data_IF_488857930483
#
_entry.id   IF_488857930483
#
_cell.length_a   1.000
_cell.length_b   1.000
_cell.length_c   1.000
_cell.angle_alpha   90.00
_cell.angle_beta   90.00
_cell.angle_gamma   90.00
#
_symmetry.space_group_name_H-M   'P 1'
#
loop_
_entity.id
_entity.type
_entity.pdbx_description
1 polymer ?
#
# COMPACT_ATOMS: atom_id res chain seq x y z
N UNK A 1 -7.29 19.69 -7.94
CA UNK A 1 -8.53 20.45 -8.18
C UNK A 1 -9.53 20.57 -7.41
N UNK A 2 -10.81 19.68 -7.44
CA UNK A 2 -12.35 19.75 -6.59
C UNK A 2 -12.15 20.00 -5.10
N UNK A 3 -10.63 19.01 -4.74
CA UNK A 3 -11.03 19.30 -3.04
C UNK A 3 -10.66 20.97 -2.67
N UNK A 4 -9.23 21.70 -3.36
CA UNK A 4 -8.95 23.00 -3.16
C UNK A 4 -9.83 24.06 -3.76
N UNK A 5 -11.21 23.39 -4.52
CA UNK A 5 -12.26 24.71 -4.31
C UNK A 5 -13.17 24.25 -3.06
N UNK A 6 -13.30 23.26 -3.12
CA UNK A 6 -14.54 22.68 -1.71
C UNK A 6 -14.17 23.78 -0.43
N UNK A 7 -12.69 23.28 -0.41
CA UNK A 7 -11.77 24.07 1.40
C UNK A 7 -11.99 25.55 0.73
N UNK A 8 -11.53 25.91 -0.76
CA UNK A 8 -11.56 27.41 -1.01
C UNK A 8 -12.88 28.02 -0.42
N UNK A 9 -14.19 27.47 -1.18
CA UNK A 9 -15.51 27.80 -0.72
C UNK A 9 -16.05 27.98 0.04
N UNK A 10 -15.57 26.93 1.00
CA UNK A 10 -15.67 26.68 2.46
C UNK A 10 -15.76 27.67 3.59
N UNK A 11 -13.76 27.82 3.69
CA UNK A 11 -13.99 29.11 3.90
C UNK A 11 -14.31 30.59 3.95
N UNK A 12 -14.63 30.61 2.42
CA UNK A 12 -15.13 32.08 1.84
C UNK A 12 -16.63 31.84 2.71
N UNK A 13 -17.31 31.08 2.80
CA UNK A 13 -18.45 31.14 3.14
C UNK A 13 -18.39 30.89 4.78
N UNK A 14 -17.97 30.40 5.78
CA UNK A 14 -17.54 30.86 7.12
C UNK A 14 -16.90 31.87 7.40
N UNK A 15 -16.10 32.75 6.43
CA UNK A 15 -15.54 33.76 6.68
C UNK A 15 -16.62 35.18 6.71
N UNK A 16 -17.48 34.77 5.93
CA UNK A 16 -18.75 35.88 4.99
C UNK A 16 -19.80 35.67 6.27
N UNK A 17 -20.33 34.61 6.68
CA UNK A 17 -20.91 34.31 8.09
C UNK A 17 -20.55 34.98 9.02
N UNK A 18 -19.05 34.55 9.40
CA UNK A 18 -18.59 35.26 11.02
C UNK A 18 -18.86 36.44 11.12
N UNK A 19 -17.93 37.21 9.85
CA UNK A 19 -18.05 38.52 9.57
C UNK A 19 -19.94 39.22 9.73
N UNK A 20 -20.57 38.51 9.34
CA UNK A 20 -22.25 39.27 9.33
C UNK A 20 -22.56 38.93 10.59
N UNK A 21 -22.42 37.94 11.60
CA UNK A 21 -22.19 37.80 13.11
C UNK A 21 -21.82 38.80 13.55
N UNK A 22 -20.51 39.08 13.78
CA UNK A 22 -20.13 39.98 14.36
C UNK A 22 -20.51 41.47 14.12
N UNK A 23 -20.67 41.74 12.46
CA UNK A 23 -21.44 43.05 12.64
C UNK A 23 -22.66 43.16 13.07
N UNK A 24 -23.72 41.91 12.78
CA UNK A 24 -24.80 42.29 13.84
C UNK A 24 -24.85 42.41 15.35
N UNK A 25 -23.84 41.49 16.01
CA UNK A 25 -23.73 41.72 17.38
C UNK A 25 -22.96 43.04 17.60
N UNK A 26 -22.27 43.91 17.07
CA UNK A 26 -21.64 44.92 17.34
C UNK A 26 -22.59 45.56 17.06
N UNK A 27 -23.35 46.06 15.99
CA UNK A 27 -24.26 46.78 15.85
C UNK A 27 -25.28 46.78 16.47
N UNK A 28 -26.08 45.51 17.19
CA UNK A 28 -26.78 45.41 18.48
C UNK A 28 -26.80 45.61 20.01
N UNK A 29 -25.33 45.63 19.98
CA UNK A 29 -24.82 46.13 21.25
C UNK A 29 -25.10 47.72 21.12
N UNK A 30 -24.35 48.02 20.07
CA UNK A 30 -24.21 50.06 20.14
C UNK A 30 -25.74 50.29 20.22
N UNK A 31 -26.67 49.92 19.22
CA UNK A 31 -28.10 50.38 19.73
C UNK A 31 -28.41 50.42 20.73
N UNK A 32 -28.49 49.30 21.71
CA UNK A 32 -29.19 48.57 23.00
C UNK A 32 -28.56 50.28 23.44
N UNK A 33 -26.86 50.40 23.63
CA UNK A 33 -26.40 51.36 24.53
C UNK A 33 -26.45 52.28 24.75
N UNK A 34 -27.03 52.89 22.96
CA UNK A 34 -26.90 54.16 22.68
C UNK A 34 -28.76 54.28 22.91
N UNK A 35 -29.37 53.62 23.17
CA UNK A 35 -31.38 53.80 23.15
C UNK A 35 -31.57 53.95 24.36
N UNK A 36 -30.64 53.20 25.51
CA UNK A 36 -30.62 53.40 27.02
C UNK A 36 -30.56 54.14 27.48
N UNK A 37 -29.51 55.01 26.81
CA UNK A 37 -28.50 56.08 27.12
C UNK A 37 -29.81 57.53 26.55
N UNK A 38 -29.75 57.55 25.52
CA UNK A 38 -30.75 58.59 25.20
C UNK A 38 -32.31 58.49 25.77
N UNK A 39 -33.06 57.61 26.21
CA UNK A 39 -34.47 57.34 27.00
C UNK A 39 -33.66 58.14 28.26
N UNK A 40 -33.20 57.40 29.00
CA UNK A 40 -32.85 57.56 30.09
C UNK A 40 -32.34 59.50 30.27
N UNK A 41 -31.91 59.79 29.26
CA UNK A 41 -31.56 61.53 29.17
C UNK A 41 -32.79 62.53 28.38
N UNK A 42 -33.79 61.66 27.93
CA UNK A 42 -34.87 62.34 27.46
C UNK A 42 -35.89 61.97 28.89
N UNK A 43 -35.86 61.17 29.82
CA UNK A 43 -36.52 60.89 30.92
C UNK A 43 -36.25 62.32 31.97
N UNK A 44 -35.09 62.52 31.76
CA UNK A 44 -34.31 63.00 32.84
C UNK A 44 -34.35 65.03 32.40
N UNK A 45 -34.48 65.37 30.69
CA UNK A 45 -34.77 66.35 30.35
C UNK A 45 -36.00 67.09 30.33
N UNK A 46 -37.29 65.98 30.20
CA UNK A 46 -38.64 66.44 30.28
C UNK A 46 -38.98 67.31 31.33
N UNK A 47 -38.68 67.17 32.42
CA UNK A 47 -39.15 67.99 33.29
C UNK A 47 -38.54 69.76 32.83
N UNK A 48 -37.30 70.06 32.68
CA UNK A 48 -37.03 70.87 32.67
C UNK A 48 -37.41 71.92 30.78
N UNK A 49 -37.95 70.96 29.73
CA UNK A 49 -38.78 71.30 29.26
C UNK A 49 -39.54 71.88 28.74
N UNK A 50 -40.77 71.09 30.11
CA UNK A 50 -41.96 71.82 30.33
C UNK A 50 -41.91 72.91 31.30
N UNK A 51 -40.71 73.14 32.04
CA UNK A 51 -40.53 74.97 32.49
C UNK A 51 -39.86 75.71 31.74
N UNK A 52 -39.34 75.53 30.24
CA UNK A 52 -38.89 76.26 29.27
C UNK A 52 -37.62 76.95 29.98
N UNK A 53 -36.97 76.02 31.03
CA UNK A 53 -35.54 76.56 31.53
C UNK A 53 -34.18 76.35 30.52
N UNK A 54 -34.09 77.21 29.62
CA UNK A 54 -33.25 76.85 28.13
C UNK A 54 -31.97 76.69 28.76
N UNK A 55 -31.37 76.86 29.94
CA UNK A 55 -30.14 77.51 30.02
C UNK A 55 -29.21 76.24 30.55
N UNK A 56 -30.53 75.90 31.72
CA UNK A 56 -29.83 74.18 32.33
C UNK A 56 -30.03 73.61 31.16
N UNK A 57 -31.16 73.16 30.22
CA UNK A 57 -31.36 71.92 29.24
C UNK A 57 -30.18 72.44 28.03
N UNK A 58 -28.98 73.35 27.75
CA UNK A 58 -28.27 73.85 26.95
C UNK A 58 -27.22 73.05 28.10
N UNK A 59 -26.79 73.25 28.61
CA UNK A 59 -25.51 72.95 29.66
C UNK A 59 -25.59 71.23 29.77
N UNK A 60 -26.68 70.72 30.49
CA UNK A 60 -27.12 69.34 30.12
C UNK A 60 -26.89 68.77 29.01
N UNK A 61 -27.41 69.11 27.72
CA UNK A 61 -27.35 68.50 26.24
C UNK A 61 -25.51 68.76 26.38
N UNK A 62 -24.74 69.45 26.55
CA UNK A 62 -23.73 69.86 25.74
C UNK A 62 -22.51 68.79 26.55
N UNK A 63 -23.19 68.81 27.91
CA UNK A 63 -22.20 67.70 28.80
C UNK A 63 -22.83 66.38 28.65
N UNK A 64 -24.08 65.85 28.38
CA UNK A 64 -24.22 64.97 28.08
C UNK A 64 -23.76 64.16 26.62
N UNK A 65 -23.80 65.34 25.36
CA UNK A 65 -22.90 64.94 23.99
C UNK A 65 -21.54 64.34 24.16
N UNK A 66 -21.00 65.16 25.03
CA UNK A 66 -19.60 65.16 25.04
C UNK A 66 -19.22 63.84 25.84
N UNK A 67 -20.20 63.18 27.36
CA UNK A 67 -20.15 62.11 27.25
C UNK A 67 -20.60 60.83 26.17
N UNK A 68 -21.34 61.03 25.65
CA UNK A 68 -21.76 60.05 24.87
C UNK A 68 -20.95 59.63 23.49
N UNK A 69 -20.34 61.20 23.10
CA UNK A 69 -19.21 60.99 22.11
C UNK A 69 -20.06 61.21 20.92
N UNK A 70 -21.13 61.97 20.76
CA UNK A 70 -21.89 62.61 19.45
C UNK A 70 -22.91 63.66 19.97
N UNK A 71 -23.32 64.28 18.80
CA UNK A 71 -24.20 65.58 18.58
C UNK A 71 -25.92 64.85 19.57
N UNK A 72 -26.17 65.80 20.25
CA UNK A 72 -27.67 65.74 20.75
C UNK A 72 -28.44 67.06 20.29
N UNK A 73 -29.35 66.61 19.87
CA UNK A 73 -30.53 67.45 19.71
C UNK A 73 -31.87 67.38 20.35
N UNK A 74 -32.57 68.66 20.84
CA UNK A 74 -34.07 68.60 21.59
C UNK A 74 -34.69 69.13 20.04
N UNK A 75 -36.09 68.56 20.08
CA UNK A 75 -37.19 69.04 19.30
C UNK A 75 -37.83 68.79 19.81
N UNK A 76 -39.08 69.28 19.20
CA UNK A 76 -40.03 69.90 19.34
C UNK A 76 -41.30 68.74 19.30
N UNK A 77 -42.39 68.78 19.21
CA UNK A 77 -43.30 67.97 19.06
C UNK A 77 -43.77 68.97 17.42
N UNK A 78 -43.24 69.50 16.11
CA UNK A 78 -43.81 69.22 15.16
C UNK A 78 -42.00 69.02 14.67
N UNK A 79 -41.12 68.50 15.12
CA UNK A 79 -39.94 68.25 14.44
C UNK A 79 -38.54 69.26 14.55
N UNK A 80 -39.49 70.35 14.68
CA UNK A 80 -38.43 71.49 14.71
C UNK A 80 -36.85 71.98 15.89
N UNK A 81 -36.10 71.61 15.76
CA UNK A 81 -34.78 71.37 16.40
C UNK A 81 -34.33 72.93 17.97
N UNK A 82 -34.78 72.28 18.66
CA UNK A 82 -34.57 73.36 20.15
C UNK A 82 -33.75 74.18 20.56
N UNK A 83 -33.08 72.68 20.74
CA UNK A 83 -31.71 73.03 21.05
C UNK A 83 -30.58 72.39 20.44
N UNK A 84 -29.08 72.46 20.61
CA UNK A 84 -28.32 71.99 19.83
C UNK A 84 -27.12 71.78 20.62
N UNK A 85 -26.93 70.84 21.08
CA UNK A 85 -25.03 70.51 21.25
C UNK A 85 -23.90 71.24 21.02
N UNK A 86 -24.15 71.12 19.73
CA UNK A 86 -23.05 71.72 19.01
C UNK A 86 -23.72 73.41 18.50
N UNK A 87 -24.97 73.66 18.12
CA UNK A 87 -25.40 75.14 18.15
C UNK A 87 -25.79 75.47 16.45
N UNK A 88 -25.52 74.49 15.64
CA UNK A 88 -25.33 74.40 14.07
C UNK A 88 -26.51 74.23 13.68
N UNK A 89 -27.85 73.47 14.39
CA UNK A 89 -29.06 73.32 13.59
C UNK A 89 -30.09 73.78 14.38
N UNK A 90 -30.25 75.10 15.00
CA UNK A 90 -31.16 75.62 15.87
C UNK A 90 -32.17 75.91 14.81
N UNK A 91 -33.38 75.90 14.92
CA UNK A 91 -34.87 76.44 14.18
C UNK A 91 -34.70 75.32 13.18
N UNK A 92 -33.66 74.52 12.91
CA UNK A 92 -34.15 73.42 11.54
C UNK A 92 -35.45 72.92 12.01
N UNK A 93 -36.06 72.18 11.09
CA UNK A 93 -36.72 71.38 10.95
C UNK A 93 -36.56 69.80 10.61
N UNK A 94 -36.39 68.89 11.40
CA UNK A 94 -35.88 67.37 10.86
C UNK A 94 -36.39 66.37 10.29
N UNK A 95 -36.80 65.64 9.21
CA UNK A 95 -37.32 64.75 8.72
C UNK A 95 -36.63 62.98 8.73
N UNK A 96 -36.65 62.68 9.90
CA UNK A 96 -35.73 61.40 10.29
C UNK A 96 -36.68 60.46 10.54
N UNK A 97 -36.74 59.38 9.91
CA UNK A 97 -37.65 58.29 9.68
C UNK A 97 -37.89 57.93 11.58
N UNK A 98 -36.48 57.87 12.32
CA UNK A 98 -36.72 57.49 13.83
C UNK A 98 -37.43 58.72 14.49
N UNK A 99 -37.24 60.14 14.54
CA UNK A 99 -37.99 61.24 14.75
C UNK A 99 -39.46 60.98 14.66
N UNK A 100 -39.73 60.67 13.01
CA UNK A 100 -41.42 60.71 12.67
C UNK A 100 -41.76 59.59 13.58
N UNK A 101 -41.43 58.36 13.69
CA UNK A 101 -41.74 57.30 14.68
C UNK A 101 -42.01 57.42 16.17
N UNK A 102 -41.16 58.02 16.65
CA UNK A 102 -41.11 58.56 18.00
C UNK A 102 -42.39 59.95 18.29
N UNK A 103 -42.30 60.49 17.13
CA UNK A 103 -43.08 61.74 17.79
C UNK A 103 -44.59 61.59 17.50
N UNK A 104 -44.56 60.92 16.47
CA UNK A 104 -46.16 60.41 15.86
C UNK A 104 -46.91 59.82 16.11
N UNK A 105 -45.86 58.07 16.13
CA UNK A 105 -46.19 57.12 16.13
C UNK A 105 -45.86 56.51 18.19
N UNK A 106 -45.43 57.01 18.49
CA UNK A 106 -45.48 56.78 20.02
C UNK A 106 -44.60 55.65 20.16
N UNK A 107 -43.57 55.56 19.79
CA UNK A 107 -42.81 54.35 19.77
C UNK A 107 -42.09 54.75 21.09
N UNK A 108 -41.27 54.32 22.20
CA UNK A 108 -40.81 54.18 23.27
C UNK A 108 -39.07 55.03 23.15
N UNK A 109 -38.32 54.28 22.05
CA UNK A 109 -37.44 54.65 21.11
C UNK A 109 -37.40 53.70 19.77
N UNK A 110 -36.43 54.90 18.92
CA UNK A 110 -36.08 54.62 17.13
C UNK A 110 -34.71 54.54 16.91
N UNK A 111 -33.92 53.68 16.34
CA UNK A 111 -32.98 53.76 15.88
C UNK A 111 -32.77 53.67 14.90
N UNK A 112 -32.14 54.30 13.72
CA UNK A 112 -31.21 54.29 12.41
C UNK A 112 -30.35 54.50 11.88
N UNK A 113 -29.54 53.66 10.98
CA UNK A 113 -27.93 54.20 10.28
C UNK A 113 -28.57 54.78 9.19
N UNK A 114 -28.05 55.82 8.99
CA UNK A 114 -27.72 56.81 7.35
C UNK A 114 -26.51 57.14 7.17
N UNK A 115 -27.01 57.55 5.69
CA UNK A 115 -25.43 58.03 4.92
C UNK A 115 -25.51 59.59 5.72
N UNK A 116 -24.55 60.28 5.42
CA UNK A 116 -24.76 61.55 5.87
C UNK A 116 -25.06 62.45 4.38
N UNK A 117 -25.71 63.38 4.53
CA UNK A 117 -26.92 64.06 3.19
C UNK A 117 -28.05 63.71 3.31
N UNK A 118 -28.28 62.77 4.28
CA UNK A 118 -29.40 62.22 4.18
C UNK A 118 -30.43 62.92 5.66
N UNK A 119 -31.77 63.79 5.16
CA UNK A 119 -32.57 64.41 6.16
C UNK A 119 -32.46 65.54 6.76
N UNK A 120 -31.79 66.11 6.05
CA UNK A 120 -31.20 67.49 6.66
C UNK A 120 -29.93 67.65 7.52
N UNK A 121 -29.24 66.51 7.40
CA UNK A 121 -27.89 66.65 8.41
C UNK A 121 -26.75 66.85 7.51
N UNK A 122 -26.74 67.85 7.54
CA UNK A 122 -25.37 68.60 6.19
C UNK A 122 -24.03 68.47 7.19
N UNK A 123 -23.05 67.60 7.22
CA UNK A 123 -21.73 67.46 7.62
C UNK A 123 -20.88 67.21 6.66
N UNK A 124 -19.92 68.01 6.51
CA UNK A 124 -18.60 68.40 5.13
C UNK A 124 -18.18 66.65 5.48
N UNK A 125 -18.61 65.16 6.17
CA UNK A 125 -17.96 64.22 6.13
C UNK A 125 -18.88 63.26 5.45
N UNK A 126 -18.28 62.52 4.90
CA UNK A 126 -19.24 61.25 3.76
C UNK A 126 -18.88 59.97 4.11
N UNK A 127 -19.96 60.19 5.69
CA UNK A 127 -20.02 58.86 6.44
C UNK A 127 -21.01 58.01 6.94
N UNK A 128 -21.31 57.29 8.04
CA UNK A 128 -22.22 56.55 8.40
C UNK A 128 -22.65 56.93 9.62
N UNK A 129 -23.68 57.65 9.66
CA UNK A 129 -23.64 58.23 11.28
C UNK A 129 -25.34 57.19 11.55
N UNK A 130 -25.30 57.02 12.95
CA UNK A 130 -26.35 56.34 13.63
C UNK A 130 -27.19 57.84 13.83
N UNK A 131 -28.76 57.44 14.03
CA UNK A 131 -29.33 58.30 14.80
C UNK A 131 -30.45 57.23 15.74
N UNK A 132 -30.91 58.13 16.99
CA UNK A 132 -31.57 57.32 18.03
C UNK A 132 -32.06 58.51 18.75
N UNK A 133 -33.72 58.44 18.52
CA UNK A 133 -34.66 59.55 18.94
C UNK A 133 -35.15 58.73 20.32
N UNK A 134 -35.45 59.25 21.60
CA UNK A 134 -36.36 58.89 22.43
C UNK A 134 -37.26 60.38 22.63
N UNK A 135 -38.56 59.55 22.83
CA UNK A 135 -39.65 60.82 23.19
C UNK A 135 -39.25 61.46 24.59
N UNK A 136 -39.83 62.90 24.96
CA UNK A 136 -39.97 63.36 26.33
C UNK A 136 -41.36 63.53 26.08
N UNK A 137 -41.96 63.08 27.43
CA UNK A 137 -42.94 63.07 27.90
C UNK A 137 -43.53 63.74 29.45
N UNK A 138 -44.64 64.49 29.12
CA UNK A 138 -44.96 64.73 30.80
C UNK A 138 -45.70 64.21 31.54
N UNK A 139 -46.09 64.13 32.47
CA UNK A 139 -46.55 63.50 34.03
C UNK A 139 -47.94 63.08 33.46
N UNK A 140 -48.11 63.33 32.34
CA UNK A 140 -49.83 62.83 31.70
C UNK A 140 -49.37 61.56 30.61
N UNK A 141 -48.31 61.92 30.34
CA UNK A 141 -47.90 60.57 29.07
C UNK A 141 -48.16 61.79 27.86
N UNK A 142 -47.62 62.89 27.72
CA UNK A 142 -48.17 63.65 26.54
C UNK A 142 -46.54 63.90 25.66
N UNK A 143 -46.75 63.56 24.72
CA UNK A 143 -45.00 64.31 24.07
C UNK A 143 -44.95 65.26 24.00
N UNK A 144 -44.02 65.68 24.65
CA UNK A 144 -43.44 66.85 24.88
C UNK A 144 -42.38 67.61 23.47
N UNK A 145 -41.61 66.37 22.88
CA UNK A 145 -40.72 66.84 22.24
C UNK A 145 -39.83 65.37 21.82
N UNK A 146 -38.71 65.22 21.60
CA UNK A 146 -37.81 63.87 21.29
C UNK A 146 -36.43 64.68 21.61
N UNK A 147 -35.45 63.41 22.21
CA UNK A 147 -34.49 64.08 22.18
C UNK A 147 -33.73 62.81 21.22
N UNK A 148 -32.63 63.39 19.91
CA UNK A 148 -32.57 62.42 18.78
C UNK A 148 -30.21 62.48 19.17
N UNK A 149 -30.35 61.52 19.25
CA UNK A 149 -28.70 61.47 19.17
C UNK A 149 -28.19 61.37 18.28
N UNK A 150 -26.90 61.47 17.57
CA UNK A 150 -26.51 61.19 16.53
C UNK A 150 -24.74 61.28 16.72
N UNK A 151 -24.17 59.78 16.20
CA UNK A 151 -22.95 59.47 16.43
C UNK A 151 -22.50 58.86 14.74
N UNK A 152 -21.12 59.14 14.50
CA UNK A 152 -20.74 58.52 13.49
C UNK A 152 -19.93 57.28 13.86
N UNK A 153 -20.30 56.04 12.86
CA UNK A 153 -20.46 54.79 12.94
C UNK A 153 -19.23 54.43 12.30
N UNK A 154 -18.56 55.72 11.82
CA UNK A 154 -17.26 55.28 10.46
C UNK A 154 -16.24 54.84 11.61
N UNK A 155 -15.82 54.64 12.35
CA UNK A 155 -15.30 54.19 13.58
C UNK A 155 -15.17 52.69 13.26
N UNK A 156 -16.73 52.25 13.88
CA UNK A 156 -17.00 50.88 13.77
C UNK A 156 -16.58 49.89 12.26
N UNK A 157 -17.30 50.77 11.44
CA UNK A 157 -17.27 50.36 10.00
C UNK A 157 -15.77 49.64 9.38
N UNK A 158 -14.66 50.73 9.77
CA UNK A 158 -13.60 50.69 9.59
C UNK A 158 -12.72 49.25 10.18
N UNK A 159 -13.07 49.38 11.50
CA UNK A 159 -12.85 48.05 12.48
C UNK A 159 -13.34 46.57 12.02
N UNK A 160 -14.26 47.25 11.14
CA UNK A 160 -14.80 45.81 10.62
C UNK A 160 -14.29 45.55 9.27
N UNK A 161 -14.08 46.22 8.87
CA UNK A 161 -13.03 46.07 7.64
C UNK A 161 -11.98 45.11 7.81
N UNK A 162 -11.11 46.40 9.08
CA UNK A 162 -10.00 45.62 9.36
C UNK A 162 -10.14 43.91 9.49
N UNK A 163 -11.08 43.74 10.47
CA UNK A 163 -11.31 42.59 11.16
C UNK A 163 -11.39 41.33 9.60
N UNK A 164 -12.18 42.20 8.81
CA UNK A 164 -12.81 41.28 7.17
C UNK A 164 -11.19 41.09 6.75
N UNK A 165 -10.40 41.79 6.50
CA UNK A 165 -9.33 41.94 5.73
C UNK A 165 -8.44 41.12 6.48
N UNK A 166 -8.19 41.01 7.88
CA UNK A 166 -7.22 40.15 8.76
C UNK A 166 -7.44 39.11 8.25
N UNK A 167 -9.12 38.56 8.86
CA UNK A 167 -9.74 37.20 8.18
C UNK A 167 -8.88 36.77 6.70
N UNK A 168 -9.53 37.24 6.55
CA UNK A 168 -8.74 37.04 4.38
C UNK A 168 -7.50 36.43 4.41
N UNK A 169 -7.05 37.66 4.89
CA UNK A 169 -5.32 37.34 4.90
C UNK A 169 -4.90 35.86 5.80
N UNK A 170 -5.42 35.54 7.06
CA UNK A 170 -5.51 34.46 7.86
C UNK A 170 -5.80 33.29 6.59
N UNK A 171 -6.69 33.38 5.95
CA UNK A 171 -7.37 32.05 5.41
C UNK A 171 -6.25 31.83 3.56
N UNK A 172 -6.11 32.72 3.30
CA UNK A 172 -5.24 33.10 2.13
C UNK A 172 -3.59 32.28 2.59
N UNK A 173 -2.97 32.63 3.79
CA UNK A 173 -2.24 31.71 4.90
C UNK A 173 -2.42 30.07 4.85
N UNK A 174 -3.31 29.79 5.12
CA UNK A 174 -3.95 28.72 5.53
C UNK A 174 -4.14 27.90 4.48
N UNK A 175 -4.64 28.17 3.17
CA UNK A 175 -4.70 28.04 1.57
C UNK A 175 -3.28 27.53 1.04
N UNK A 176 -2.38 28.49 1.44
CA UNK A 176 -1.31 28.40 0.48
C UNK A 176 -0.54 27.29 1.46
N UNK A 177 -0.48 26.96 3.23
CA UNK A 177 0.06 26.07 3.48
C UNK A 177 -0.67 24.35 3.03
N UNK A 178 -1.86 24.34 3.02
CA UNK A 178 -2.59 23.11 2.47
C UNK A 178 -2.44 22.94 1.54
N UNK A 179 -1.91 23.85 0.49
CA UNK A 179 -2.00 23.75 -0.94
C UNK A 179 -0.27 22.71 -1.10
N UNK A 180 0.63 23.75 -0.25
CA UNK A 180 2.20 23.06 -0.27
C UNK A 180 2.08 21.81 0.62
N UNK A 181 1.31 21.51 1.20
CA UNK A 181 1.14 20.13 2.21
C UNK A 181 0.31 19.13 1.06
N UNK A 182 -0.31 19.27 0.25
CA UNK A 182 -1.33 18.99 -0.30
C UNK A 182 0.00 18.18 -1.54
N UNK A 183 0.94 19.11 -2.28
CA UNK A 183 2.05 18.70 -2.91
C UNK A 183 3.06 17.31 -2.47
N UNK A 184 3.24 17.94 -1.22
CA UNK A 184 4.27 16.90 -0.41
C UNK A 184 3.74 15.70 -0.25
N UNK A 185 2.21 15.90 0.12
CA UNK A 185 1.79 14.30 0.40
C UNK A 185 1.86 13.36 -1.33
N UNK A 186 1.36 14.32 -2.17
CA UNK A 186 1.64 13.56 -3.63
C UNK A 186 2.55 12.91 -3.99
N UNK A 187 3.68 14.10 -3.62
CA UNK A 187 5.10 13.44 -3.91
C UNK A 187 5.41 12.49 -3.05
N UNK A 188 5.14 12.24 -2.01
CA UNK A 188 5.83 11.51 -0.95
C UNK A 188 4.72 10.20 -1.08
N UNK A 189 3.62 9.83 -1.04
CA UNK A 189 2.61 8.99 -1.15
C UNK A 189 2.16 8.25 -2.28
N UNK A 190 1.38 9.30 -3.14
CA UNK A 190 0.62 9.15 -3.63
C UNK A 190 1.21 8.59 -5.27
N UNK A 191 2.73 9.55 -5.60
CA UNK A 191 3.53 9.01 -6.36
C UNK A 191 3.98 7.54 -6.39
N UNK A 192 4.95 7.23 -5.59
CA UNK A 192 5.16 5.68 -5.16
C UNK A 192 4.18 4.75 -5.24
N UNK A 193 3.14 5.01 -4.64
CA UNK A 193 1.83 3.84 -5.13
C UNK A 193 1.40 3.60 -6.59
N UNK A 194 1.17 5.12 -7.33
CA UNK A 194 1.10 4.87 -8.92
C UNK A 194 1.73 4.12 -9.49
N UNK A 195 3.20 4.44 -8.99
CA UNK A 195 4.72 3.59 -9.52
C UNK A 195 4.58 2.05 -9.67
N UNK A 196 4.56 1.68 -8.32
CA UNK A 196 4.33 0.39 -7.96
C UNK A 196 2.93 -0.16 -8.63
N UNK A 197 2.13 0.06 -8.26
CA UNK A 197 0.88 -0.53 -9.38
C UNK A 197 1.10 -0.22 -10.38
N UNK A 198 1.71 0.57 -11.05
CA UNK A 198 2.08 0.26 -12.85
C UNK A 198 2.87 -1.17 -13.24
N UNK A 199 4.22 -0.82 -11.95
CA UNK A 199 5.20 -2.17 -11.73
C UNK A 199 4.30 -3.60 -11.70
N UNK A 200 3.55 -3.89 -10.79
CA UNK A 200 2.39 -4.87 -10.77
C UNK A 200 1.86 -5.17 -11.92
N UNK A 201 1.24 -4.10 -13.01
CA UNK A 201 0.81 -4.47 -13.77
C UNK A 201 1.61 -5.24 -15.25
N UNK A 202 2.86 -4.42 -15.21
CA UNK A 202 3.70 -5.14 -15.99
C UNK A 202 4.06 -6.20 -15.77
N UNK A 203 4.04 -6.45 -14.37
CA UNK A 203 4.52 -7.88 -13.97
C UNK A 203 3.46 -8.91 -14.33
N UNK A 204 2.05 -8.56 -14.26
CA UNK A 204 1.26 -9.36 -14.58
C UNK A 204 1.40 -9.63 -16.15
N UNK A 205 1.58 -8.82 -16.88
CA UNK A 205 1.62 -8.51 -18.64
C UNK A 205 3.47 -9.83 -18.76
N UNK A 206 3.65 -10.56 -18.06
CA UNK A 206 5.05 -11.40 -18.10
C UNK A 206 6.20 -10.72 -18.13
N UNK A 207 6.15 -9.40 -17.62
CA UNK A 207 7.48 -8.78 -17.82
C UNK A 207 7.98 -8.91 -16.20
N UNK A 208 8.59 -9.90 -15.73
CA UNK A 208 9.06 -10.60 -14.16
C UNK A 208 10.30 -9.63 -13.96
N UNK A 209 11.28 -8.81 -15.18
CA UNK A 209 12.53 -8.36 -14.41
C UNK A 209 12.37 -6.95 -13.86
N UNK A 210 10.93 -6.53 -14.03
CA UNK A 210 10.34 -4.97 -13.17
C UNK A 210 11.17 -5.11 -12.00
N UNK A 211 11.17 -4.11 -11.61
CA UNK A 211 11.80 -3.98 -9.93
C UNK A 211 11.12 -1.68 -9.74
N UNK A 212 10.80 -2.16 -8.23
CA UNK A 212 10.40 -0.79 -7.72
C UNK A 212 11.76 -0.23 -7.00
N UNK A 213 12.11 0.82 -7.01
CA UNK A 213 13.13 1.69 -6.40
C UNK A 213 13.02 0.91 -4.93
N UNK A 214 14.02 0.61 -4.40
CA UNK A 214 13.61 0.84 -2.60
C UNK A 214 13.77 2.22 -2.07
N UNK A 215 13.22 3.12 -2.29
CA UNK A 215 13.08 4.41 -1.67
C UNK A 215 12.15 4.62 -0.67
N UNK A 216 12.54 5.75 0.06
CA UNK A 216 11.60 6.22 1.17
C UNK A 216 11.69 5.80 2.60
N UNK A 217 10.98 5.63 3.33
CA UNK A 217 11.03 5.40 4.88
C UNK A 217 9.59 4.65 4.89
N UNK A 218 9.97 3.98 6.14
CA UNK A 218 8.61 3.09 6.62
C UNK A 218 8.26 2.06 5.61
N UNK A 219 7.00 2.16 5.83
CA UNK A 219 6.07 1.36 5.15
C UNK A 219 6.31 0.99 3.84
N UNK A 220 6.46 1.99 3.02
CA UNK A 220 6.77 2.55 1.19
C UNK A 220 7.78 1.46 1.02
N UNK A 221 8.83 1.45 1.75
CA UNK A 221 10.50 1.12 1.30
C UNK A 221 10.12 -0.81 1.92
N UNK A 222 9.48 -0.78 2.90
CA UNK A 222 8.89 -2.52 2.91
C UNK A 222 8.33 -3.34 2.33
N UNK A 223 7.05 -2.50 1.59
CA UNK A 223 6.33 -2.75 0.49
C UNK A 223 7.09 -2.99 -0.79
N UNK A 224 8.01 -2.24 -1.38
CA UNK A 224 8.55 -1.84 -2.41
C UNK A 224 9.89 -3.24 -2.02
N UNK A 225 10.21 -3.61 -0.93
CA UNK A 225 11.47 -4.60 -0.48
C UNK A 225 10.67 -5.62 -1.14
N UNK A 226 9.07 -6.06 -0.47
CA UNK A 226 8.35 -7.50 0.39
C UNK A 226 8.15 -7.61 -1.70
N UNK A 227 7.98 -6.81 -2.87
CA UNK A 227 7.82 -6.45 -3.87
C UNK A 227 8.91 -7.61 -4.96
N UNK A 228 9.65 -6.94 -4.38
CA UNK A 228 11.37 -7.10 -4.87
C UNK A 228 11.76 -8.62 -4.95
N UNK A 229 11.15 -8.83 -4.07
CA UNK A 229 11.62 -10.21 -3.24
C UNK A 229 10.68 -11.47 -3.96
N UNK A 230 9.22 -11.07 -4.09
CA UNK A 230 8.41 -11.52 -4.45
C UNK A 230 8.70 -11.86 -6.31
N UNK A 231 8.66 -10.55 -6.59
CA UNK A 231 9.43 -10.39 -7.85
C UNK A 231 10.19 -11.59 -8.41
N UNK A 232 11.81 -11.45 -7.45
CA UNK A 232 12.95 -12.72 -7.82
C UNK A 232 12.12 -13.60 -7.95
N UNK A 233 11.53 -14.11 -6.72
CA UNK A 233 10.88 -15.68 -6.58
C UNK A 233 10.16 -15.84 -8.29
N UNK A 234 9.59 -15.28 -8.54
CA UNK A 234 8.87 -15.43 -9.70
C UNK A 234 9.99 -15.69 -11.04
N UNK A 235 10.45 -14.66 -11.44
CA UNK A 235 11.47 -14.70 -12.32
C UNK A 235 12.17 -16.04 -12.14
N UNK A 236 13.40 -16.12 -10.79
CA UNK A 236 13.50 -17.50 -10.64
C UNK A 236 13.12 -18.86 -11.44
N UNK A 237 11.61 -18.54 -10.81
CA UNK A 237 10.56 -19.98 -11.33
C UNK A 237 10.26 -20.01 -12.55
N UNK A 238 10.05 -19.11 -13.29
CA UNK A 238 9.88 -18.84 -14.61
C UNK A 238 10.98 -19.38 -15.88
N UNK A 239 12.50 -18.87 -14.50
CA UNK A 239 13.20 -19.06 -15.65
C UNK A 239 13.62 -20.60 -15.70
N UNK A 240 13.56 -21.28 -14.25
CA UNK A 240 13.95 -22.53 -14.19
C UNK A 240 12.75 -23.68 -14.87
N UNK A 241 11.72 -23.33 -14.61
CA UNK A 241 10.90 -23.76 -15.79
C UNK A 241 11.12 -23.84 -17.03
N UNK A 242 11.51 -22.49 -17.61
CA UNK A 242 11.54 -22.41 -19.16
C UNK A 242 12.69 -23.29 -19.27
N UNK A 243 13.90 -23.54 -18.79
CA UNK A 243 15.08 -23.92 -18.42
C UNK A 243 14.65 -25.31 -18.61
N UNK A 244 13.62 -25.91 -18.19
CA UNK A 244 13.27 -27.26 -17.72
C UNK A 244 12.83 -27.67 -18.86
N UNK A 245 11.65 -27.31 -19.11
CA UNK A 245 11.04 -27.44 -21.09
C UNK A 245 11.89 -27.14 -21.97
N UNK A 246 13.08 -26.65 -22.17
CA UNK A 246 13.89 -26.63 -23.13
C UNK A 246 15.15 -28.10 -22.81
N UNK A 247 15.01 -28.34 -21.82
CA UNK A 247 16.20 -29.37 -21.52
C UNK A 247 15.30 -30.87 -21.39
N UNK A 248 14.09 -31.07 -21.12
CA UNK A 248 13.58 -31.85 -21.70
C UNK A 248 13.12 -32.14 -23.27
N UNK A 249 12.81 -30.87 -23.97
CA UNK A 249 13.14 -31.23 -25.38
C UNK A 249 14.07 -31.29 -25.90
N UNK A 250 15.04 -31.37 -25.46
CA UNK A 250 16.70 -31.24 -25.98
C UNK A 250 16.81 -32.97 -25.94
N UNK A 251 16.45 -33.77 -24.84
CA UNK A 251 16.48 -34.60 -23.81
C UNK A 251 15.59 -35.89 -24.34
N UNK A 252 14.59 -35.30 -25.36
CA UNK A 252 13.75 -36.13 -26.27
C UNK A 252 14.08 -36.34 -27.24
N UNK A 253 14.62 -35.22 -28.23
CA UNK A 253 14.53 -35.00 -29.20
C UNK A 253 16.34 -35.39 -30.11
N UNK A 254 17.32 -36.29 -29.29
CA UNK A 254 18.30 -36.82 -29.46
C UNK A 254 18.05 -38.25 -29.52
N UNK A 255 17.43 -38.94 -28.70
CA UNK A 255 17.00 -40.75 -28.84
C UNK A 255 15.72 -40.77 -30.07
N UNK A 256 15.08 -39.73 -30.33
CA UNK A 256 13.94 -39.86 -31.56
C UNK A 256 14.62 -39.58 -32.70
N UNK A 257 15.77 -38.63 -32.99
CA UNK A 257 16.33 -38.78 -33.97
C UNK A 257 17.38 -39.61 -33.77
N UNK A 258 18.19 -40.20 -33.53
CA UNK A 258 18.92 -41.78 -32.98
C UNK A 258 17.86 -42.91 -33.59
N UNK A 259 16.84 -43.21 -33.36
CA UNK A 259 15.75 -43.93 -33.93
C UNK A 259 15.86 -44.05 -35.38
N UNK A 260 15.24 -42.89 -35.60
CA UNK A 260 14.91 -42.48 -36.64
C UNK A 260 15.83 -42.86 -38.05
N UNK A 261 17.09 -42.34 -37.69
CA UNK A 261 18.33 -42.73 -38.66
C UNK A 261 18.61 -44.13 -38.54
N UNK A 262 18.87 -44.65 -37.68
CA UNK A 262 18.39 -46.09 -37.68
C UNK A 262 17.24 -46.91 -38.20
N UNK A 263 16.35 -46.61 -37.86
CA UNK A 263 15.26 -46.86 -38.88
C UNK A 263 15.60 -46.79 -40.32
N UNK A 264 15.74 -45.46 -41.30
CA UNK A 264 15.89 -44.97 -41.93
C UNK A 264 17.29 -45.92 -42.30
N UNK A 265 18.35 -46.06 -41.81
CA UNK A 265 19.59 -47.08 -42.25
C UNK A 265 18.81 -48.59 -42.67
N UNK A 266 18.67 -48.97 -41.78
CA UNK A 266 17.31 -50.41 -41.81
C UNK A 266 16.77 -50.57 -43.46
N UNK A 267 15.85 -49.29 -44.29
CA UNK A 267 14.80 -49.27 -44.81
C UNK A 267 15.88 -49.00 -45.91
N UNK A 268 17.11 -48.05 -45.88
CA UNK A 268 17.77 -47.91 -47.31
C UNK A 268 18.81 -49.11 -47.63
N UNK A 269 19.06 -49.97 -46.21
CA UNK A 269 19.98 -51.48 -46.58
C UNK A 269 18.82 -52.44 -46.41
N UNK A 270 18.08 -53.24 -47.38
CA UNK A 270 17.36 -54.27 -47.24
C UNK A 270 18.55 -55.65 -47.52
N UNK A 271 19.35 -55.52 -48.11
CA UNK A 271 20.62 -56.98 -48.54
C UNK A 271 20.80 -56.92 -46.93
N UNK A 272 20.84 -55.97 -45.87
CA UNK A 272 21.62 -55.86 -44.69
C UNK A 272 22.05 -57.27 -44.11
N UNK A 273 23.03 -57.83 -43.45
CA UNK A 273 23.40 -59.13 -43.38
C UNK A 273 22.28 -59.18 -41.79
N UNK A 274 21.73 -60.24 -41.47
CA UNK A 274 20.90 -60.77 -40.42
C UNK A 274 21.35 -60.40 -39.33
N UNK A 275 22.26 -60.46 -38.49
CA UNK A 275 23.18 -60.21 -37.53
C UNK A 275 23.30 -58.56 -37.25
N UNK A 276 23.69 -58.26 -38.54
CA UNK A 276 23.98 -56.47 -38.36
C UNK A 276 22.12 -56.32 -38.06
N UNK A 277 21.34 -56.54 -38.37
CA UNK A 277 19.73 -56.02 -38.75
C UNK A 277 19.25 -56.11 -37.04
N UNK A 278 19.62 -57.77 -36.38
CA UNK A 278 19.21 -57.69 -35.35
C UNK A 278 19.75 -56.38 -34.03
N UNK A 279 21.22 -56.41 -34.69
CA UNK A 279 21.94 -55.06 -33.35
C UNK A 279 21.49 -54.15 -33.60
N UNK A 280 21.29 -53.60 -34.77
CA UNK A 280 20.11 -51.94 -35.07
C UNK A 280 18.71 -52.55 -34.18
N UNK A 281 18.06 -53.58 -34.62
CA UNK A 281 16.79 -53.58 -33.73
C UNK A 281 16.99 -54.00 -32.16
N UNK A 282 17.99 -54.19 -31.58
CA UNK A 282 18.60 -53.87 -29.94
C UNK A 282 18.52 -52.57 -29.58
N UNK A 283 19.33 -52.08 -30.74
CA UNK A 283 19.92 -50.81 -30.12
C UNK A 283 18.67 -50.03 -30.18
N UNK A 284 17.77 -50.05 -30.89
CA UNK A 284 16.81 -49.31 -31.03
C UNK A 284 15.86 -49.82 -30.18
N UNK A 285 15.58 -50.78 -29.84
CA UNK A 285 14.37 -51.55 -28.50
C UNK A 285 15.17 -50.68 -27.16
N UNK A 286 16.32 -50.56 -27.00
CA UNK A 286 17.48 -49.92 -25.56
C UNK A 286 16.89 -48.70 -26.09
N UNK A 287 16.94 -48.06 -27.19
CA UNK A 287 16.48 -46.62 -26.75
C UNK A 287 15.06 -46.24 -26.98
N UNK A 288 14.21 -46.96 -27.18
CA UNK A 288 12.87 -46.74 -26.77
C UNK A 288 12.74 -47.02 -25.47
N UNK A 289 13.46 -47.93 -24.38
CA UNK A 289 13.18 -48.31 -22.99
C UNK A 289 13.91 -47.11 -22.48
N UNK A 290 15.10 -46.26 -22.94
CA UNK A 290 15.63 -45.41 -22.58
C UNK A 290 14.43 -43.58 -22.64
N UNK A 291 13.85 -43.69 -23.84
CA UNK A 291 12.92 -42.66 -24.14
C UNK A 291 11.62 -43.10 -23.01
N UNK A 292 11.10 -44.32 -22.52
CA UNK A 292 10.02 -44.22 -22.15
C UNK A 292 10.52 -44.24 -20.38
N UNK A 293 11.86 -44.36 -20.00
CA UNK A 293 12.50 -43.78 -18.60
C UNK A 293 12.69 -42.43 -18.54
N UNK A 294 13.22 -41.68 -19.38
CA UNK A 294 12.86 -40.48 -19.37
C UNK A 294 11.33 -39.79 -19.37
N UNK A 295 10.42 -40.10 -20.11
CA UNK A 295 8.67 -39.69 -19.87
C UNK A 295 8.34 -39.90 -18.37
N UNK A 296 9.02 -41.23 -18.03
CA UNK A 296 8.82 -41.26 -16.87
C UNK A 296 9.05 -40.63 -15.58
N UNK A 297 10.38 -40.59 -15.61
CA UNK A 297 10.86 -39.45 -14.83
C UNK A 297 10.51 -37.51 -15.14
N UNK A 298 9.88 -37.43 -16.02
CA UNK A 298 9.36 -35.88 -16.15
C UNK A 298 8.28 -36.08 -15.89
N UNK A 299 7.17 -37.01 -15.99
CA UNK A 299 5.88 -37.26 -15.52
C UNK A 299 5.67 -37.19 -13.59
N UNK A 300 6.83 -38.00 -13.08
CA UNK A 300 7.47 -38.10 -11.39
C UNK A 300 7.50 -36.97 -11.10
N UNK A 301 8.55 -35.91 -12.02
CA UNK A 301 8.87 -34.51 -11.46
C UNK A 301 7.95 -33.30 -11.16
N UNK A 302 7.26 -33.68 -12.54
CA UNK A 302 5.74 -32.95 -12.72
C UNK A 302 4.78 -33.10 -11.56
N UNK A 303 4.38 -33.94 -11.12
CA UNK A 303 3.67 -34.42 -10.29
C UNK A 303 3.70 -33.77 -8.90
N UNK A 304 5.55 -34.29 -8.81
CA UNK A 304 5.88 -33.34 -7.55
C UNK A 304 5.91 -32.66 -7.33
N UNK A 305 6.03 -31.07 -8.85
CA UNK A 305 6.26 -29.62 -8.29
C UNK A 305 4.61 -29.39 -8.10
N UNK A 306 3.42 -29.69 -8.63
CA UNK A 306 2.21 -29.61 -8.58
C UNK A 306 1.64 -29.76 -7.49
N UNK A 307 2.38 -29.94 -6.41
CA UNK A 307 2.07 -30.85 -5.23
C UNK A 307 1.20 -32.12 -5.33
N UNK A 308 0.72 -32.59 -6.22
CA UNK A 308 -0.02 -33.81 -6.56
C UNK A 308 0.42 -35.38 -6.33
N UNK A 309 1.72 -35.28 -5.92
CA UNK A 309 2.01 -36.67 -5.32
C UNK A 309 1.56 -36.61 -4.02
N UNK A 310 0.65 -37.56 -3.86
CA UNK A 310 0.34 -38.32 -2.43
C UNK A 310 1.60 -39.57 -2.52
N UNK A 311 2.29 -39.36 -0.90
CA UNK A 311 3.11 -40.30 -0.60
C UNK A 311 1.66 -41.42 0.15
N UNK A 312 2.21 -42.71 -0.29
CA UNK A 312 1.32 -43.62 0.63
C UNK A 312 2.17 -44.10 1.64
N UNK A 313 2.24 -44.05 2.95
CA UNK A 313 3.81 -44.16 3.46
C UNK A 313 2.77 -45.67 4.47
N UNK A 314 3.47 -46.45 4.55
CA UNK A 314 2.93 -48.27 5.29
C UNK A 314 4.28 -48.56 5.60
N UNK A 315 3.94 -49.06 6.98
CA UNK A 315 4.59 -49.88 7.42
C UNK A 315 5.85 -50.68 6.49
N UNK A 316 7.29 -50.60 6.50
CA UNK A 316 7.83 -51.24 5.89
C UNK A 316 9.01 -51.78 6.85
N UNK A 317 10.15 -52.72 6.66
CA UNK A 317 11.46 -52.68 6.66
C UNK A 317 12.73 -52.28 5.31
N UNK A 318 13.56 -51.64 5.99
CA UNK A 318 14.31 -50.60 4.83
C UNK A 318 15.59 -51.89 4.62
N UNK A 319 15.85 -52.53 5.37
CA UNK A 319 16.37 -53.52 5.08
C UNK A 319 16.36 -54.49 3.67
N UNK A 320 15.19 -55.10 3.61
CA UNK A 320 14.46 -56.13 2.79
C UNK A 320 14.47 -54.99 1.51
N UNK A 321 13.97 -53.77 1.45
CA UNK A 321 13.72 -52.72 0.07
C UNK A 321 15.50 -53.06 -0.47
N UNK A 322 16.29 -52.22 0.53
CA UNK A 322 17.93 -52.31 0.25
C UNK A 322 18.06 -53.76 -1.05
N UNK A 323 17.53 -54.72 0.23
CA UNK A 323 18.29 -56.02 -0.34
C UNK A 323 17.59 -56.58 -1.53
N UNK A 324 16.30 -55.59 -2.05
CA UNK A 324 15.25 -56.03 -3.45
C UNK A 324 15.39 -55.57 -4.25
N UNK A 325 16.53 -54.88 -3.87
CA UNK A 325 16.92 -53.39 -5.17
C UNK A 325 18.33 -53.73 -5.54
N UNK A 326 19.34 -54.17 -4.59
CA UNK A 326 20.67 -54.92 -5.01
C UNK A 326 20.25 -56.23 -5.71
N UNK A 327 19.20 -57.34 -5.67
CA UNK A 327 19.35 -58.29 -6.16
C UNK A 327 18.62 -57.97 -7.61
N UNK A 328 17.95 -56.75 -7.75
CA UNK A 328 17.22 -56.18 -9.75
C UNK A 328 18.24 -55.66 -10.14
N UNK A 329 19.54 -55.08 -9.50
CA UNK A 329 20.51 -54.15 -10.26
C UNK A 329 22.05 -55.73 -10.23
N UNK A 330 22.16 -56.80 -9.83
CA UNK A 330 23.03 -57.33 -9.65
C UNK A 330 23.71 -57.90 -11.12
N UNK A 331 22.60 -58.21 -11.86
CA UNK A 331 22.68 -58.33 -13.87
C UNK A 331 23.94 -57.66 -13.95
N UNK A 332 23.18 -55.89 -13.58
CA UNK A 332 24.31 -55.15 -14.16
C UNK A 332 25.61 -54.83 -13.52
N UNK A 333 25.30 -54.93 -12.06
CA UNK A 333 27.36 -55.20 -11.81
C UNK A 333 27.68 -56.17 -12.09
N UNK A 334 27.27 -56.94 -12.20
CA UNK A 334 28.42 -58.49 -12.85
C UNK A 334 28.75 -58.31 -14.23
N UNK A 335 28.01 -57.78 -14.85
CA UNK A 335 28.31 -57.45 -16.22
C UNK A 335 29.46 -56.75 -16.31
N UNK A 336 30.06 -55.16 -15.38
CA UNK A 336 30.88 -54.74 -15.41
C UNK A 336 32.12 -55.19 -14.36
N UNK A 337 31.67 -56.83 -13.94
CA UNK A 337 32.49 -57.27 -12.92
C UNK A 337 32.54 -56.76 -11.28
N UNK A 338 31.51 -55.91 -11.44
CA UNK A 338 31.55 -55.21 -9.93
C UNK A 338 31.23 -55.86 -8.73
N UNK A 339 31.67 -55.67 -7.57
CA UNK A 339 30.69 -56.41 -6.41
C UNK A 339 30.39 -55.26 -5.78
N UNK A 340 29.20 -55.84 -5.18
CA UNK A 340 28.48 -55.29 -3.88
C UNK A 340 28.87 -55.98 -2.31
N UNK A 341 28.91 -54.52 -1.64
CA UNK A 341 28.87 -55.01 -0.06
C UNK A 341 27.75 -54.47 0.61
N UNK A 342 26.98 -55.12 1.11
CA UNK A 342 25.91 -54.71 1.95
C UNK A 342 26.15 -55.33 3.44
N UNK A 343 26.51 -53.80 3.74
CA UNK A 343 26.35 -54.02 5.34
C UNK A 343 24.63 -53.34 6.04
N UNK A 344 24.46 -54.67 6.33
CA UNK A 344 22.91 -54.22 6.82
C UNK A 344 22.18 -54.70 8.22
N UNK A 345 22.09 -54.08 9.44
CA UNK A 345 21.20 -54.74 10.38
C UNK A 345 20.31 -55.93 9.95
N UNK A 346 19.74 -56.98 10.85
CA UNK A 346 18.81 -58.02 10.60
C UNK A 346 17.56 -56.99 10.28
N UNK A 347 16.90 -55.79 10.59
CA UNK A 347 16.30 -55.61 10.57
C UNK A 347 15.88 -53.69 10.69
N UNK A 348 15.37 -53.35 9.50
CA UNK A 348 14.92 -51.70 10.15
C UNK A 348 13.78 -51.11 9.95
N UNK A 349 12.82 -51.11 10.65
CA UNK A 349 11.53 -51.08 10.28
C UNK A 349 10.90 -49.64 10.44
N UNK A 350 10.74 -49.30 9.40
CA UNK A 350 9.91 -47.63 9.41
C UNK A 350 9.06 -47.62 8.35
N UNK A 351 8.22 -46.15 8.38
CA UNK A 351 7.19 -46.00 7.60
C UNK A 351 7.51 -45.14 6.39
N UNK A 352 6.82 -45.53 5.62
CA UNK A 352 7.61 -44.71 4.22
C UNK A 352 6.64 -45.43 2.96
N UNK A 353 6.75 -44.87 1.66
CA UNK A 353 6.18 -45.54 0.62
C UNK A 353 7.54 -46.05 0.00
N UNK A 354 6.97 -47.48 0.14
CA UNK A 354 8.40 -48.28 -0.40
C UNK A 354 8.66 -48.38 -1.87
N UNK A 355 7.46 -47.93 -2.75
CA UNK A 355 7.91 -47.91 -3.96
C UNK A 355 8.24 -46.78 -4.55
N UNK A 356 8.44 -45.22 -3.89
CA UNK A 356 9.33 -44.13 -3.86
C UNK A 356 10.68 -44.38 -3.05
N UNK A 357 10.75 -45.00 -2.20
CA UNK A 357 12.15 -45.45 -1.35
C UNK A 357 12.44 -46.49 -2.30
N UNK A 358 12.64 -47.35 -2.99
CA UNK A 358 12.94 -48.31 -3.82
C UNK A 358 13.55 -47.31 -5.09
N UNK A 359 12.18 -46.23 -5.58
CA UNK A 359 13.20 -45.48 -6.42
C UNK A 359 14.28 -44.36 -6.26
N UNK A 360 14.24 -44.15 -4.75
CA UNK A 360 15.73 -43.78 -4.57
C UNK A 360 17.05 -44.37 -4.36
N UNK A 361 16.73 -45.97 -3.91
CA UNK A 361 17.42 -46.75 -3.69
C UNK A 361 18.23 -47.28 -5.12
N UNK A 362 17.24 -47.64 -5.83
CA UNK A 362 17.52 -47.73 -7.65
C UNK A 362 18.20 -47.11 -7.89
N UNK A 363 17.78 -45.23 -8.02
CA UNK A 363 18.76 -44.23 -8.81
C UNK A 363 20.52 -44.13 -7.70
N UNK A 364 20.01 -44.53 -6.63
CA UNK A 364 21.70 -43.91 -6.14
C UNK A 364 22.66 -45.31 -6.76
N UNK A 365 22.15 -46.29 -6.20
CA UNK A 365 22.94 -47.53 -6.56
C UNK A 365 22.84 -47.71 -7.93
N UNK A 366 22.21 -47.61 -8.96
CA UNK A 366 22.48 -47.54 -10.46
C UNK A 366 23.83 -46.56 -10.89
N UNK A 367 23.55 -45.15 -9.92
CA UNK A 367 24.69 -44.44 -10.30
C UNK A 367 25.83 -44.53 -10.25
N UNK A 368 25.84 -45.60 -8.66
CA UNK A 368 27.37 -46.03 -8.22
C UNK A 368 27.33 -47.44 -9.71
N UNK A 369 26.74 -48.14 -9.87
CA UNK A 369 27.31 -49.09 -10.93
C UNK A 369 27.97 -48.20 -12.04
N UNK A 370 26.90 -47.49 -12.43
CA UNK A 370 27.38 -46.46 -13.65
C UNK A 370 28.67 -46.05 -13.82
N UNK A 371 28.77 -45.49 -12.41
CA UNK A 371 30.50 -44.28 -12.59
C UNK A 371 31.70 -45.21 -11.96
N UNK A 372 31.39 -46.41 -11.14
CA UNK A 372 32.45 -47.22 -10.86
C UNK A 372 33.29 -47.50 -11.51
N UNK A 373 34.63 -47.96 -11.68
CA UNK A 373 35.02 -48.36 -12.79
C UNK A 373 34.65 -50.29 -13.14
N UNK A 374 35.35 -51.08 -14.30
CA UNK A 374 35.14 -52.24 -13.94
C UNK A 374 35.83 -52.65 -12.68
N UNK A 375 35.42 -53.90 -12.61
CA UNK A 375 35.89 -54.71 -11.20
C UNK A 375 35.90 -53.77 -9.95
N UNK A 376 34.97 -52.69 -9.73
CA UNK A 376 35.28 -51.97 -8.76
C UNK A 376 34.12 -52.26 -7.47
N UNK A 377 34.16 -51.77 -6.65
CA UNK A 377 33.26 -52.38 -5.29
C UNK A 377 31.98 -50.89 -5.18
N UNK A 378 30.71 -51.43 -5.30
CA UNK A 378 29.52 -50.42 -3.98
C UNK A 378 29.47 -51.04 -2.95
N UNK A 379 29.74 -50.49 -1.63
CA UNK A 379 29.36 -50.18 -0.39
C UNK A 379 27.66 -49.42 -0.21
N UNK A 380 27.06 -50.92 0.39
CA UNK A 380 25.76 -50.38 0.45
C UNK A 380 24.90 -50.25 2.23
N UNK A 381 25.25 -49.18 3.65
CA UNK A 381 25.25 -49.19 4.80
C UNK A 381 24.13 -49.11 5.28
N UNK A 382 23.08 -49.45 5.75
CA UNK A 382 21.74 -48.93 6.65
C UNK A 382 21.75 -49.29 7.71
N UNK A 383 21.49 -48.06 8.17
CA UNK A 383 22.24 -47.81 10.38
C UNK A 383 20.83 -47.38 10.75
N UNK A 384 20.63 -47.52 11.84
CA UNK A 384 19.71 -46.31 12.93
C UNK A 384 20.63 -45.34 13.31
N UNK A 385 20.34 -44.41 13.30
CA UNK A 385 20.82 -43.43 13.88
C UNK A 385 19.83 -42.24 14.47
N UNK A 386 19.43 -42.89 16.13
CA UNK A 386 18.28 -42.37 16.59
C UNK A 386 17.02 -42.24 16.27
N UNK A 387 16.51 -40.94 16.01
CA UNK A 387 14.99 -41.24 15.21
C UNK A 387 15.14 -41.45 13.85
N UNK A 388 16.45 -41.81 12.95
CA UNK A 388 16.70 -41.62 11.65
C UNK A 388 16.90 -42.82 11.31
N UNK A 389 16.21 -43.45 10.11
CA UNK A 389 17.57 -44.34 9.54
C UNK A 389 18.40 -44.12 8.59
N UNK A 390 19.37 -44.20 8.63
CA UNK A 390 20.53 -43.85 7.46
C UNK A 390 20.78 -44.87 6.55
N UNK A 391 20.99 -44.16 5.49
CA UNK A 391 21.36 -45.53 4.29
C UNK A 391 22.84 -44.64 3.52
N UNK A 392 23.45 -45.33 3.59
CA UNK A 392 24.79 -44.57 2.79
C UNK A 392 25.20 -45.90 1.49
N UNK A 393 25.55 -45.07 0.48
CA UNK A 393 25.65 -45.74 -0.86
C UNK A 393 26.88 -45.01 -1.13
N UNK A 394 28.11 -45.96 -0.85
CA UNK A 394 29.63 -45.41 -1.42
C UNK A 394 29.96 -46.25 -2.67
N UNK A 395 30.52 -45.24 -3.76
CA UNK A 395 31.12 -45.78 -4.75
C UNK A 395 32.89 -45.42 -5.05
N UNK A 396 33.40 -46.29 -5.91
CA UNK A 396 35.00 -46.11 -6.43
C UNK A 396 34.94 -45.78 -7.28
N UNK A 397 34.22 -44.69 -7.71
CA UNK A 397 34.10 -44.12 -8.87
C UNK A 397 35.46 -42.73 -8.81
N UNK A 398 35.03 -41.90 -10.10
CA UNK A 398 36.10 -41.12 -10.57
C UNK A 398 35.91 -39.84 -9.21
N UNK A 399 34.82 -39.86 -8.44
CA UNK A 399 34.38 -38.70 -7.60
C UNK A 399 34.06 -37.60 -8.28
N UNK A 400 33.68 -36.82 -7.41
CA UNK A 400 32.48 -35.57 -8.08
C UNK A 400 33.60 -33.95 -7.95
N UNK A 401 33.71 -33.05 -8.98
CA UNK A 401 34.82 -32.36 -8.35
C UNK A 401 33.41 -30.85 -7.54
N UNK A 402 34.42 -30.37 -6.57
CA UNK A 402 34.05 -29.49 -5.68
C UNK A 402 33.02 -28.20 -6.32
N UNK A 403 32.98 -27.75 -7.70
CA UNK A 403 32.26 -26.96 -7.89
C UNK A 403 31.26 -27.24 -8.26
N UNK A 404 31.06 -28.80 -8.41
CA UNK A 404 30.03 -29.38 -9.16
C UNK A 404 29.00 -30.01 -7.67
N UNK A 405 29.37 -30.03 -6.87
CA UNK A 405 28.75 -30.87 -5.83
C UNK A 405 27.39 -30.00 -5.21
N UNK A 406 27.52 -28.45 -5.55
CA UNK A 406 26.47 -28.03 -5.20
C UNK A 406 25.10 -27.95 -6.17
N UNK A 407 25.35 -28.64 -7.75
CA UNK A 407 24.39 -28.43 -8.55
C UNK A 407 24.00 -29.72 -8.65
N UNK A 408 25.06 -30.86 -8.18
CA UNK A 408 24.16 -32.86 -8.76
C UNK A 408 22.97 -32.98 -8.78
N UNK A 409 22.01 -32.02 -7.64
CA UNK A 409 20.97 -32.21 -7.59
C UNK A 409 19.96 -31.60 -8.18
N UNK A 410 20.36 -30.80 -9.07
CA UNK A 410 19.90 -29.70 -9.93
C UNK A 410 19.13 -30.75 -11.36
N UNK A 411 18.14 -30.39 -11.71
CA UNK A 411 17.68 -31.04 -12.88
C UNK A 411 18.11 -31.04 -13.98
N UNK A 412 18.74 -31.97 -14.80
CA UNK A 412 19.34 -32.68 -16.16
C UNK A 412 20.67 -31.92 -16.08
N UNK A 413 20.93 -31.74 -14.55
CA UNK A 413 22.81 -31.54 -14.39
C UNK A 413 23.30 -32.70 -14.53
N UNK A 414 24.59 -32.57 -14.90
CA UNK A 414 25.48 -33.71 -15.35
C UNK A 414 27.16 -32.85 -15.23
N UNK A 415 28.14 -33.78 -14.88
CA UNK A 415 29.43 -33.24 -14.24
C UNK A 415 29.77 -33.01 -15.43
N UNK A 416 29.74 -34.01 -16.42
CA UNK A 416 30.65 -34.41 -18.09
C UNK A 416 29.22 -34.32 -19.19
N UNK A 417 29.48 -33.17 -19.90
CA UNK A 417 28.03 -33.33 -20.94
C UNK A 417 28.60 -33.97 -22.25
N UNK A 418 30.02 -34.53 -22.26
CA UNK A 418 30.45 -35.45 -23.19
C UNK A 418 30.62 -36.85 -23.02
N UNK A 419 31.47 -37.18 -22.11
CA UNK A 419 31.18 -38.46 -21.27
C UNK A 419 30.53 -39.43 -21.06
N UNK A 420 29.21 -39.07 -20.69
CA UNK A 420 27.90 -39.05 -20.07
C UNK A 420 26.82 -39.72 -20.97
N UNK A 421 27.00 -39.32 -22.45
CA UNK A 421 26.59 -39.63 -23.56
C UNK A 421 26.55 -41.10 -23.78
N UNK A 422 27.83 -41.69 -23.84
CA UNK A 422 28.31 -42.92 -23.57
C UNK A 422 27.83 -44.06 -22.83
N UNK A 423 26.87 -43.36 -21.30
CA UNK A 423 26.09 -44.20 -20.28
C UNK A 423 25.26 -43.69 -20.23
N UNK A 424 24.72 -42.99 -20.77
CA UNK A 424 23.15 -42.67 -20.71
C UNK A 424 22.08 -42.27 -19.88
N UNK A 425 23.02 -41.26 -18.88
CA UNK A 425 22.51 -41.26 -17.46
C UNK A 425 21.72 -39.87 -18.04
N UNK A 426 19.88 -39.50 -17.71
CA UNK A 426 19.15 -38.06 -17.99
C UNK A 426 19.70 -37.02 -17.28
N UNK A 427 20.65 -36.84 -16.45
CA UNK A 427 20.18 -36.10 -15.05
C UNK A 427 18.88 -35.38 -14.43
N UNK A 428 18.32 -36.60 -14.65
CA UNK A 428 16.92 -36.50 -13.34
C UNK A 428 16.97 -37.30 -12.03
N UNK A 429 17.73 -38.48 -12.37
CA UNK A 429 17.93 -39.24 -11.07
C UNK A 429 18.16 -38.86 -9.52
N UNK A 430 19.02 -38.17 -9.50
CA UNK A 430 19.61 -37.24 -8.29
C UNK A 430 18.39 -36.32 -8.23
N UNK A 431 18.12 -35.75 -8.85
CA UNK A 431 16.74 -34.56 -8.60
C UNK A 431 15.98 -35.16 -8.03
N UNK A 432 15.12 -36.26 -8.49
CA UNK A 432 14.00 -37.65 -8.39
C UNK A 432 14.57 -37.72 -6.88
N UNK A 433 15.72 -38.18 -6.52
CA UNK A 433 16.29 -38.88 -4.86
C UNK A 433 16.06 -37.77 -4.12
N UNK A 434 16.66 -36.46 -4.27
CA UNK A 434 16.35 -35.30 -3.53
C UNK A 434 14.87 -34.83 -3.11
N UNK A 435 14.04 -34.73 -3.90
CA UNK A 435 12.33 -34.54 -3.86
C UNK A 435 11.79 -35.67 -3.02
N UNK A 436 12.06 -37.09 -3.27
CA UNK A 436 11.56 -38.17 -2.80
C UNK A 436 11.93 -37.58 -1.38
N UNK A 437 13.30 -38.05 -1.10
CA UNK A 437 13.39 -37.65 0.33
C UNK A 437 13.24 -36.86 1.04
N UNK A 438 13.12 -35.17 0.69
CA UNK A 438 12.16 -34.27 0.97
C UNK A 438 10.79 -34.35 1.40
N UNK A 439 9.90 -35.17 0.29
CA UNK A 439 8.44 -35.18 0.84
C UNK A 439 8.77 -36.85 1.73
N UNK A 440 9.70 -37.22 2.10
CA UNK A 440 9.73 -38.25 3.50
C UNK A 440 10.22 -37.41 4.02
N UNK A 441 10.23 -36.16 4.30
CA UNK A 441 11.18 -35.30 5.36
C UNK A 441 12.15 -35.47 6.01
N UNK A 442 13.05 -36.12 5.23
CA UNK A 442 14.17 -36.62 4.98
C UNK A 442 15.46 -35.63 4.69
N UNK A 443 16.94 -35.93 4.83
CA UNK A 443 17.77 -35.36 4.00
C UNK A 443 18.48 -36.30 2.97
N UNK A 444 18.95 -35.48 1.77
CA UNK A 444 20.39 -36.12 0.89
C UNK A 444 21.42 -35.54 1.02
N UNK A 445 22.02 -36.15 1.69
CA UNK A 445 23.96 -35.58 1.59
C UNK A 445 24.95 -35.92 0.61
N UNK A 446 26.04 -35.41 0.08
CA UNK A 446 26.98 -36.24 -0.69
C UNK A 446 28.23 -35.43 -0.25
N UNK A 447 29.01 -36.30 0.00
CA UNK A 447 30.83 -36.03 0.15
C UNK A 447 31.43 -36.72 -0.68
N UNK A 448 32.26 -36.27 -1.57
CA UNK A 448 33.14 -36.57 -2.67
C UNK A 448 34.12 -35.69 -2.91
N UNK A 449 35.36 -36.91 -3.17
CA UNK A 449 36.76 -36.27 -3.95
C UNK A 449 36.91 -36.71 -5.17
N UNK A 450 37.68 -35.62 -6.38
CA UNK A 450 37.67 -36.21 -6.84
C UNK A 450 39.06 -37.21 -7.07
N UNK A 451 38.60 -38.37 -8.00
CA UNK A 451 39.67 -39.57 -8.33
C UNK A 451 39.43 -40.44 -6.76
N UNK A 452 38.21 -40.08 -5.88
CA UNK A 452 38.60 -41.29 -4.81
C UNK A 452 36.51 -41.66 -4.21
N UNK A 453 36.12 -41.92 -5.92
CA UNK A 453 34.40 -41.77 -5.87
C UNK A 453 33.63 -40.63 -4.98
N UNK A 454 32.67 -41.61 -4.19
CA UNK A 454 31.63 -40.75 -3.78
C UNK A 454 31.13 -41.71 -2.72
N UNK A 455 30.01 -40.74 -1.45
CA UNK A 455 29.16 -41.51 -0.69
C UNK A 455 27.91 -40.07 -0.54
N UNK A 456 27.00 -41.10 -1.03
CA UNK A 456 25.53 -40.59 -1.02
C UNK A 456 25.37 -41.28 0.64
N UNK A 457 24.56 -39.62 1.40
CA UNK A 457 24.10 -40.32 2.51
C UNK A 457 22.48 -39.90 2.34
N UNK A 458 21.67 -40.67 2.83
CA UNK A 458 20.53 -40.45 2.80
C UNK A 458 19.69 -40.75 4.38
N UNK A 459 19.09 -40.07 4.91
CA UNK A 459 18.69 -39.52 6.26
C UNK A 459 16.84 -39.36 5.89
N UNK A 460 16.36 -40.57 6.81
CA UNK A 460 14.85 -40.62 6.28
C UNK A 460 14.17 -40.83 8.38
N UNK A 461 13.49 -40.01 8.61
CA UNK A 461 13.07 -39.81 9.92
C UNK A 461 12.27 -41.60 10.06
N UNK A 462 12.28 -42.23 10.84
CA UNK A 462 11.53 -43.84 10.75
C UNK A 462 9.54 -43.81 10.94
N UNK A 463 9.41 -42.55 11.23
CA UNK A 463 8.32 -42.43 11.46
C UNK A 463 7.99 -40.90 10.45
N UNK A 464 6.93 -41.06 9.80
CA UNK A 464 6.70 -40.34 8.40
C UNK A 464 5.38 -39.71 9.36
N UNK A 465 5.09 -38.43 9.39
CA UNK A 465 3.91 -37.82 10.04
C UNK A 465 3.26 -37.81 8.70
N UNK A 466 1.64 -38.16 8.31
CA UNK A 466 1.02 -37.59 7.28
C UNK A 466 1.18 -36.01 7.18
#
# INVERSE_FOLDING_TARGET
MAFLLVVGLSFYTIASLLTGLVSDYLFEQRIRQDSLSVEKLATTLAPFFSLADTDTLQDRLVSAGGEMGGRLLLVDSEGKVQLDSYGTLLGVRLQLPQLLSVLMQGAGSDYGIHRTGTGGLDEEDSGYISSCAAPMVDSQGNILGAVLFISSVQELMTSLEGVQARMLTAFAAVAVAAMAAALVFSRVITGPITRLTRTIQRMGRGDLSVRVPVRGSGEMRELASAYNTMAQKLETLDQSRNQFVSNASHELKTPMTSLKIMLQTLIAQPEMPAELRVEFMQDMDHEIDRLTGIINDLLTLTKMDSHALELHPAPMDLCQLVQATLRRLKPMAEKRQQEFIATLPDALPMTGDSAKLEQVLYNLVENAVKYSPEGGHIEIAALREGRNAVITVTDDGPGIPAEDLPHIFDRFYRVDKARSRDTGGTGLGLSIVRQIVTLHQGTVTVDSVEGQGSVFRVELPLEVKP
#
